data_IF_914063568104
#
_entry.id   IF_914063568104
#
_cell.length_a   1.000
_cell.length_b   1.000
_cell.length_c   1.000
_cell.angle_alpha   90.00
_cell.angle_beta   90.00
_cell.angle_gamma   90.00
#
_symmetry.space_group_name_H-M   'P 1'
#
loop_
_entity.id
_entity.type
_entity.pdbx_description
1 polymer ?
#
# COMPACT_ATOMS: atom_id res chain seq x y z
N UNK A 1 -13.20 18.50 11.47
CA UNK A 1 -13.49 17.84 10.88
C UNK A 1 -12.67 17.01 9.59
N UNK A 2 -12.90 16.29 8.42
CA UNK A 2 -11.68 16.06 7.72
C UNK A 2 -12.78 16.43 6.38
N UNK A 3 -11.64 16.88 5.19
CA UNK A 3 -12.06 17.30 4.20
C UNK A 3 -11.51 16.02 3.12
N UNK A 4 -11.78 15.78 2.02
CA UNK A 4 -11.73 14.44 1.06
C UNK A 4 -11.80 15.49 -0.28
N UNK A 5 -10.96 14.92 -1.28
CA UNK A 5 -10.81 15.88 -2.20
C UNK A 5 -10.62 14.88 -3.55
N UNK A 6 -11.46 14.85 -4.76
CA UNK A 6 -11.31 13.84 -5.76
C UNK A 6 -10.21 14.55 -7.18
N UNK A 7 -9.83 13.47 -7.90
CA UNK A 7 -8.98 13.84 -9.34
C UNK A 7 -9.36 14.72 -9.65
N UNK A 8 -11.53 14.71 -9.91
CA UNK A 8 -11.88 15.90 -10.21
C UNK A 8 -11.94 17.16 -9.80
N UNK A 9 -11.29 17.01 -8.80
CA UNK A 9 -11.72 18.89 -7.57
C UNK A 9 -12.41 18.83 -7.00
N UNK A 10 -13.63 17.74 -7.33
CA UNK A 10 -15.06 17.97 -6.00
C UNK A 10 -14.01 17.45 -4.54
N UNK A 11 -14.43 18.39 -3.62
CA UNK A 11 -13.94 18.53 -2.61
C UNK A 11 -15.58 18.20 -1.46
N UNK A 12 -15.12 17.54 -0.41
CA UNK A 12 -16.36 16.94 0.64
C UNK A 12 -15.69 17.02 2.04
N UNK A 13 -16.61 17.96 2.81
CA UNK A 13 -16.52 18.08 3.71
C UNK A 13 -17.43 17.13 4.77
N UNK A 14 -16.62 16.23 6.11
CA UNK A 14 -17.71 14.98 6.80
C UNK A 14 -16.93 15.70 8.08
N UNK A 15 -17.95 15.29 9.03
CA UNK A 15 -17.43 15.28 10.28
C UNK A 15 -17.10 13.67 10.85
N UNK A 16 -16.29 13.79 11.58
CA UNK A 16 -15.73 12.31 12.20
C UNK A 16 -16.71 11.70 13.24
N UNK A 17 -17.38 12.08 13.59
CA UNK A 17 -18.72 11.70 14.25
C UNK A 17 -19.41 10.81 13.36
N UNK A 18 -19.71 11.24 11.97
CA UNK A 18 -20.38 10.46 11.27
C UNK A 18 -20.16 8.93 10.62
N UNK A 19 -18.38 9.06 10.64
CA UNK A 19 -17.59 7.69 10.15
C UNK A 19 -18.08 6.37 11.22
N UNK A 20 -18.28 5.57 10.76
CA UNK A 20 -18.63 4.47 11.92
C UNK A 20 -17.05 4.04 12.49
N UNK A 21 -16.80 3.69 13.78
CA UNK A 21 -15.78 2.60 14.50
C UNK A 21 -15.72 1.25 14.27
N UNK A 22 -15.02 1.15 13.14
CA UNK A 22 -14.52 -0.51 12.84
C UNK A 22 -12.91 -0.86 13.10
N UNK A 23 -13.02 -2.31 13.45
CA UNK A 23 -11.75 -2.76 13.76
C UNK A 23 -10.89 -3.18 12.72
N UNK A 24 -9.48 -3.34 12.47
CA UNK A 24 -8.58 -3.49 11.97
C UNK A 24 -8.50 -4.21 10.96
N UNK A 25 -9.53 -5.58 11.15
CA UNK A 25 -9.52 -6.32 10.08
C UNK A 25 -11.07 -6.04 9.65
N UNK A 26 -10.90 -4.98 8.64
CA UNK A 26 -12.32 -4.76 8.14
C UNK A 26 -12.07 -4.33 6.37
N UNK A 27 -13.05 -4.25 5.63
CA UNK A 27 -13.14 -3.07 4.53
C UNK A 27 -12.93 -1.93 4.80
N UNK A 28 -14.18 -1.54 5.90
CA UNK A 28 -13.82 0.22 5.78
C UNK A 28 -15.71 0.23 5.44
N UNK A 29 -15.76 1.36 5.43
CA UNK A 29 -16.84 1.95 5.13
C UNK A 29 -17.06 3.55 4.00
N UNK A 30 -18.12 3.15 2.79
CA UNK A 30 -17.93 4.35 2.22
C UNK A 30 -18.04 5.53 2.96
N UNK A 31 -17.69 6.20 2.88
CA UNK A 31 -17.81 7.85 3.40
C UNK A 31 -18.20 9.07 2.45
N UNK A 32 -17.69 8.88 1.35
CA UNK A 32 -18.54 9.39 -0.33
C UNK A 32 -18.95 8.81 -1.58
N UNK A 33 -19.99 8.30 -2.39
CA UNK A 33 -19.62 8.11 -3.82
C UNK A 33 -19.28 9.13 -4.09
N UNK A 34 -18.26 8.42 -5.07
CA UNK A 34 -17.72 8.98 -5.98
C UNK A 34 -18.57 8.36 -7.53
N UNK A 35 -18.47 9.36 -8.45
CA UNK A 35 -19.17 9.06 -9.94
C UNK A 35 -17.72 8.13 -10.45
N UNK A 36 -18.14 7.24 -11.81
CA UNK A 36 -17.07 6.94 -12.86
C UNK A 36 -16.18 7.69 -13.23
N UNK A 37 -15.11 6.90 -13.06
CA UNK A 37 -13.59 7.61 -13.15
C UNK A 37 -13.55 8.67 -12.36
N UNK A 38 -14.44 8.88 -11.14
CA UNK A 38 -13.73 9.44 -10.15
C UNK A 38 -12.98 8.80 -9.11
N UNK A 39 -11.81 9.07 -8.46
CA UNK A 39 -11.25 8.81 -7.33
C UNK A 39 -10.64 9.71 -6.55
N UNK A 40 -10.92 9.55 -5.53
CA UNK A 40 -10.38 9.97 -4.16
C UNK A 40 -8.82 9.92 -4.16
N UNK A 41 -7.95 11.10 -4.33
CA UNK A 41 -6.81 11.85 -4.21
C UNK A 41 -6.23 12.12 -2.90
N UNK A 42 -6.89 12.79 -2.03
CA UNK A 42 -6.30 13.24 -1.37
C UNK A 42 -7.37 13.33 -0.13
N UNK A 43 -7.30 12.95 1.73
CA UNK A 43 -7.87 13.14 2.83
C UNK A 43 -7.13 14.14 3.89
N UNK A 44 -7.76 15.19 4.03
CA UNK A 44 -6.72 15.96 4.69
C UNK A 44 -7.70 16.54 6.25
N UNK A 45 -7.35 16.50 7.54
CA UNK A 45 -7.98 17.17 9.03
C UNK A 45 -8.41 18.33 9.15
N UNK A 46 -9.58 18.67 9.05
CA UNK A 46 -10.04 20.07 9.67
C UNK A 46 -10.06 20.39 10.83
N UNK A 47 -8.48 21.04 10.86
CA UNK A 47 -8.91 21.92 12.60
C UNK A 47 -9.76 23.16 12.78
N UNK A 48 -10.68 22.69 13.45
CA UNK A 48 -11.59 23.92 13.39
C UNK A 48 -10.92 25.19 14.41
N UNK A 49 -10.83 26.49 14.32
CA UNK A 49 -10.01 27.03 15.50
C UNK A 49 -11.47 27.32 16.34
N UNK A 50 -11.82 26.62 17.47
CA UNK A 50 -12.88 27.25 18.12
C UNK A 50 -12.11 27.06 19.35
N UNK A 51 -10.88 27.12 20.06
CA UNK A 51 -10.24 27.19 20.66
C UNK A 51 -8.66 27.53 21.02
N UNK A 52 -7.89 28.34 21.30
CA UNK A 52 -6.72 29.03 21.22
C UNK A 52 -5.45 27.73 21.99
N UNK A 53 -4.52 27.50 21.07
CA UNK A 53 -3.65 27.28 21.24
C UNK A 53 -2.74 25.18 21.86
N UNK A 54 -3.25 24.40 21.23
CA UNK A 54 -2.17 23.79 22.04
C UNK A 54 -0.86 23.70 20.93
N UNK A 55 0.44 24.08 21.23
CA UNK A 55 1.82 23.73 20.17
C UNK A 55 2.02 21.83 20.23
N UNK A 56 1.84 21.79 18.42
CA UNK A 56 2.22 20.59 18.24
C UNK A 56 3.21 20.17 18.74
N UNK A 57 3.48 18.97 19.61
CA UNK A 57 4.37 18.50 19.97
C UNK A 57 5.23 18.00 19.05
N UNK A 58 6.93 18.56 18.64
CA UNK A 58 7.57 17.70 18.31
C UNK A 58 7.84 16.51 17.81
N UNK A 59 7.66 16.09 16.70
CA UNK A 59 8.03 14.88 16.52
C UNK A 59 9.46 14.65 16.21
N UNK A 60 9.49 13.65 16.96
CA UNK A 60 11.09 13.14 17.73
C UNK A 60 11.21 12.13 16.67
N UNK A 61 12.13 12.75 15.46
CA UNK A 61 12.26 11.48 14.74
C UNK A 61 13.58 11.28 15.16
N UNK A 62 13.68 9.84 15.64
CA UNK A 62 14.40 8.99 16.78
C UNK A 62 15.19 8.55 15.71
N UNK A 63 16.66 8.99 15.13
CA UNK A 63 17.63 8.50 14.13
C UNK A 63 18.32 6.94 15.37
N UNK A 64 17.65 5.98 14.75
CA UNK A 64 17.91 4.86 14.95
C UNK A 64 19.29 4.59 13.99
N UNK A 65 20.35 5.10 14.63
CA UNK A 65 21.87 4.41 13.86
C UNK A 65 21.61 2.89 14.04
N UNK A 66 21.72 2.15 12.78
CA UNK A 66 21.80 0.76 12.83
C UNK A 66 23.25 0.60 12.27
N UNK A 67 24.22 0.60 12.89
CA UNK A 67 25.32 -0.05 13.29
C UNK A 67 24.96 -1.77 12.93
N UNK A 68 25.18 -2.54 11.80
CA UNK A 68 25.47 -3.67 10.77
C UNK A 68 26.55 -4.21 9.89
N UNK A 69 27.66 -3.98 10.76
CA UNK A 69 28.65 -5.08 10.21
C UNK A 69 27.75 -5.99 9.64
N UNK A 70 28.25 -5.90 8.63
CA UNK A 70 28.49 -7.05 7.45
C UNK A 70 29.02 -7.10 5.93
N UNK A 71 30.26 -7.72 6.34
CA UNK A 71 31.43 -7.37 4.98
C UNK A 71 30.79 -7.89 3.54
N UNK A 72 30.92 -6.97 2.71
CA UNK A 72 30.50 -7.33 1.27
C UNK A 72 31.93 -7.80 0.72
N UNK A 73 31.92 -9.57 0.92
CA UNK A 73 32.89 -9.86 -0.16
C UNK A 73 32.27 -11.13 -1.13
N UNK A 74 31.67 -10.21 -2.35
CA UNK A 74 30.68 -11.27 -3.51
C UNK A 74 32.05 -11.47 -3.93
N UNK A 75 32.47 -12.71 -4.20
CA UNK A 75 33.45 -13.46 -5.02
C UNK A 75 32.90 -13.41 -6.20
N UNK A 76 32.83 -12.78 -7.42
CA UNK A 76 32.27 -13.38 -8.22
C UNK A 76 33.37 -15.04 -9.18
N UNK A 77 32.74 -15.84 -8.94
CA UNK A 77 32.76 -17.07 -9.86
C UNK A 77 32.07 -17.03 -11.14
N UNK A 78 32.26 -16.93 -11.98
CA UNK A 78 31.55 -17.37 -13.24
C UNK A 78 31.66 -18.72 -13.42
N UNK A 79 30.39 -19.70 -13.82
CA UNK A 79 30.34 -20.42 -14.20
C UNK A 79 28.63 -21.19 -14.06
N UNK A 80 28.05 -21.71 -15.40
CA UNK A 80 28.45 -21.91 -16.73
C UNK A 80 26.64 -22.84 -16.98
N UNK A 81 26.86 -22.60 -18.29
CA UNK A 81 25.82 -23.22 -19.30
C UNK A 81 24.67 -23.24 -18.92
N UNK A 82 23.31 -22.99 -19.71
CA UNK A 82 22.01 -23.59 -19.94
C UNK A 82 21.79 -24.64 -20.05
N UNK A 83 21.21 -25.88 -19.41
CA UNK A 83 21.08 -26.62 -19.79
C UNK A 83 19.38 -27.33 -20.35
N UNK A 84 18.95 -27.12 -21.63
CA UNK A 84 18.31 -27.29 -22.69
C UNK A 84 17.78 -28.89 -22.56
N UNK A 85 16.30 -29.10 -21.65
CA UNK A 85 16.41 -30.66 -21.87
C UNK A 85 14.54 -30.49 -21.97
N UNK A 86 14.51 -30.49 -23.58
CA UNK A 86 13.15 -30.77 -24.02
C UNK A 86 12.77 -32.09 -24.19
N UNK A 87 11.83 -32.25 -22.78
CA UNK A 87 11.43 -33.78 -22.69
C UNK A 87 10.08 -34.12 -23.57
N UNK A 88 10.26 -33.91 -25.15
CA UNK A 88 9.10 -35.16 -25.83
C UNK A 88 8.39 -36.29 -25.00
N UNK A 89 7.52 -37.08 -24.86
CA UNK A 89 6.80 -38.04 -23.83
C UNK A 89 5.55 -38.16 -24.86
N UNK A 90 5.67 -38.03 -25.91
CA UNK A 90 4.36 -39.00 -26.64
C UNK A 90 4.20 -40.65 -26.39
N UNK A 91 3.54 -41.01 -25.63
CA UNK A 91 3.69 -42.54 -25.08
C UNK A 91 1.98 -43.42 -25.76
N UNK A 92 2.43 -43.80 -26.74
CA UNK A 92 1.84 -45.25 -27.33
C UNK A 92 1.13 -45.75 -26.55
N UNK A 93 0.06 -46.20 -26.34
CA UNK A 93 -0.31 -47.35 -25.98
C UNK A 93 -1.44 -47.89 -26.52
N UNK A 94 -0.79 -48.87 -27.52
CA UNK A 94 -1.92 -50.08 -27.55
C UNK A 94 -3.17 -50.03 -28.30
N UNK A 95 -3.09 -50.87 -29.62
CA UNK A 95 -4.87 -51.31 -30.19
C UNK A 95 -3.84 -52.56 -30.18
N UNK A 96 -4.91 -53.61 -30.00
CA UNK A 96 -5.03 -55.27 -30.60
C UNK A 96 -6.08 -56.27 -29.84
N UNK A 97 -7.02 -56.44 -30.81
CA UNK A 97 -7.76 -57.93 -30.23
C UNK A 97 -9.00 -57.45 -29.32
#
# INVERSE_FOLDING_TARGET
EMMLISNQGTAVRTRVEEVSLLGRNTQGVRVIRTRDGEALVSVSRIVEDDDAAEPASPVVTESTEASADDTDTIETTASESPETDNASGDGDTETQD
#
